data_IF_624076424811
#
_entry.id   IF_624076424811
#
_cell.length_a   1.000
_cell.length_b   1.000
_cell.length_c   1.000
_cell.angle_alpha   90.00
_cell.angle_beta   90.00
_cell.angle_gamma   90.00
#
_symmetry.space_group_name_H-M   'P 1'
#
loop_
_entity.id
_entity.type
_entity.pdbx_description
1 polymer ?
#
# COMPACT_ATOMS: atom_id res chain seq x y z
N UNK A 1 52.09 47.40 -10.35
CA UNK A 1 52.83 48.05 -9.08
C UNK A 1 51.53 48.93 -9.34
N UNK A 2 50.99 50.25 -8.40
CA UNK A 2 49.70 49.13 -8.09
C UNK A 2 48.58 50.50 -7.69
N UNK A 3 47.53 50.06 -7.06
CA UNK A 3 46.69 50.82 -6.25
C UNK A 3 45.39 51.56 -7.04
N UNK A 4 43.92 51.11 -7.14
CA UNK A 4 43.08 51.08 -5.28
C UNK A 4 42.33 52.67 -5.47
N UNK A 5 41.52 52.82 -5.12
CA UNK A 5 39.94 52.20 -4.34
C UNK A 5 39.11 53.23 -4.89
N UNK A 6 37.92 52.54 -4.43
CA UNK A 6 36.56 53.10 -3.68
C UNK A 6 35.34 53.69 -5.03
N UNK A 7 34.33 53.35 -4.14
CA UNK A 7 33.09 52.79 -3.23
C UNK A 7 31.86 52.57 -3.58
N UNK A 8 31.25 51.86 -3.29
CA UNK A 8 29.86 51.40 -3.68
C UNK A 8 28.86 51.04 -3.07
N UNK A 9 28.80 50.56 -2.24
CA UNK A 9 27.80 50.04 -1.28
C UNK A 9 26.61 50.78 -1.91
N UNK A 10 25.49 49.87 -1.70
CA UNK A 10 24.43 50.21 -1.40
C UNK A 10 23.13 48.61 -1.50
N UNK A 11 23.17 48.63 -0.02
CA UNK A 11 22.22 47.81 0.85
C UNK A 11 20.87 48.48 0.30
N UNK A 12 19.34 48.20 0.23
CA UNK A 12 18.33 48.37 -0.35
C UNK A 12 17.63 46.93 -0.16
N UNK A 13 17.49 46.73 1.81
CA UNK A 13 16.01 45.92 1.99
C UNK A 13 14.56 47.10 1.36
N UNK A 14 13.72 46.10 1.23
CA UNK A 14 12.96 46.87 0.86
C UNK A 14 11.64 45.32 1.60
N UNK A 15 11.16 45.96 2.89
CA UNK A 15 10.00 45.53 3.30
C UNK A 15 8.79 45.83 2.94
N UNK A 16 7.69 45.34 2.66
CA UNK A 16 6.51 45.29 2.78
C UNK A 16 5.97 44.37 2.64
N UNK A 17 5.31 43.72 3.87
CA UNK A 17 3.86 44.17 4.95
C UNK A 17 2.49 44.46 4.63
N UNK A 18 1.87 43.20 4.49
CA UNK A 18 0.30 43.86 5.41
C UNK A 18 -0.07 44.93 4.28
N UNK A 19 -1.66 44.18 3.79
CA UNK A 19 -2.93 44.11 4.03
C UNK A 19 -3.85 42.82 3.52
N UNK A 20 -4.26 42.34 4.38
CA UNK A 20 -5.22 42.28 5.34
C UNK A 20 -6.73 42.25 4.61
N UNK A 21 -7.12 41.40 3.56
CA UNK A 21 -8.71 41.32 2.94
C UNK A 21 -9.44 40.27 3.55
N UNK A 22 -10.31 40.61 4.65
CA UNK A 22 -10.61 39.80 5.84
C UNK A 22 -12.51 40.16 5.56
N UNK A 23 -13.05 38.56 5.00
CA UNK A 23 -14.36 38.93 5.28
C UNK A 23 -15.13 37.57 4.05
N UNK A 24 -16.17 36.85 4.61
CA UNK A 24 -16.86 36.76 5.57
C UNK A 24 -17.43 35.64 5.96
N UNK A 25 -17.22 35.21 7.12
CA UNK A 25 -17.77 33.79 7.26
C UNK A 25 -19.45 34.34 7.67
N UNK A 26 -20.30 33.13 7.05
CA UNK A 26 -21.72 33.12 7.65
C UNK A 26 -21.78 31.39 7.57
N UNK A 27 -21.36 30.62 8.37
CA UNK A 27 -22.72 30.38 9.52
C UNK A 27 -23.64 30.05 8.98
N UNK A 28 -23.93 28.53 8.48
CA UNK A 28 -25.09 28.33 8.72
C UNK A 28 -24.94 26.50 9.39
N UNK A 29 -25.04 26.44 10.88
CA UNK A 29 -25.83 24.87 11.20
C UNK A 29 -26.85 24.60 10.53
N UNK A 30 -26.74 23.28 10.21
CA UNK A 30 -27.47 22.49 11.07
C UNK A 30 -27.90 21.30 10.53
N UNK A 31 -28.05 20.23 11.43
CA UNK A 31 -28.98 18.89 11.18
C UNK A 31 -28.89 18.01 9.76
N UNK A 32 -28.42 16.86 10.65
CA UNK A 32 -28.95 15.64 9.51
C UNK A 32 -28.39 14.20 9.43
N UNK A 33 -28.28 13.54 10.71
CA UNK A 33 -28.52 12.26 10.91
C UNK A 33 -29.47 12.04 10.04
N UNK A 34 -29.63 11.18 8.97
CA UNK A 34 -30.67 10.45 8.58
C UNK A 34 -29.76 9.73 7.47
N UNK A 35 -29.28 8.06 7.26
CA UNK A 35 -29.58 7.20 7.75
C UNK A 35 -30.96 7.42 6.91
N UNK A 36 -31.37 7.23 5.27
CA UNK A 36 -31.87 6.92 4.36
C UNK A 36 -32.11 5.30 4.23
N UNK A 37 -32.98 4.52 4.79
CA UNK A 37 -33.66 3.66 4.09
C UNK A 37 -35.23 4.12 3.94
N UNK A 38 -35.48 3.66 2.91
CA UNK A 38 -36.84 3.45 2.80
C UNK A 38 -37.36 1.59 2.52
N UNK A 39 -37.55 0.61 2.94
CA UNK A 39 -38.86 0.25 3.24
C UNK A 39 -39.40 -0.54 2.09
N UNK A 40 -39.16 -2.05 2.68
CA UNK A 40 -40.60 -2.85 2.91
C UNK A 40 -41.73 -3.47 1.79
N UNK A 41 -41.91 -5.26 1.78
CA UNK A 41 -42.39 -5.74 2.66
C UNK A 41 -42.11 -7.23 2.11
N UNK A 42 -42.05 -8.28 3.28
CA UNK A 42 -43.19 -8.33 3.83
C UNK A 42 -42.54 -9.69 4.91
N UNK A 43 -42.72 -10.16 5.39
CA UNK A 43 -42.71 -11.00 7.10
C UNK A 43 -42.92 -12.09 7.03
N UNK A 44 -41.66 -12.96 7.44
CA UNK A 44 -41.70 -14.39 8.11
C UNK A 44 -41.79 -14.69 9.44
N UNK A 45 -42.84 -15.02 10.11
CA UNK A 45 -42.86 -15.05 11.70
C UNK A 45 -42.18 -16.65 11.41
N UNK A 46 -41.43 -16.37 12.17
CA UNK A 46 -41.10 -17.43 13.61
C UNK A 46 -42.51 -18.98 13.30
N UNK A 47 -41.38 -19.98 13.23
CA UNK A 47 -41.96 -21.32 13.94
C UNK A 47 -40.72 -22.16 14.88
N UNK A 48 -40.76 -22.07 16.54
CA UNK A 48 -40.20 -22.33 17.06
C UNK A 48 -40.17 -24.73 17.09
N UNK A 49 -39.21 -25.09 17.11
CA UNK A 49 -39.13 -26.46 17.43
C UNK A 49 -40.57 -26.37 18.80
N UNK A 50 -41.60 -27.81 18.46
CA UNK A 50 -41.57 -29.03 19.20
C UNK A 50 -42.78 -29.56 19.19
N UNK A 51 -41.96 -30.96 18.88
CA UNK A 51 -43.17 -32.09 18.96
C UNK A 51 -44.21 -31.94 20.36
N UNK A 52 -45.11 -32.78 19.87
CA UNK A 52 -46.22 -33.31 20.28
C UNK A 52 -47.08 -33.33 21.67
N UNK A 53 -48.32 -32.62 21.32
CA UNK A 53 -49.44 -32.99 21.99
C UNK A 53 -50.28 -32.63 23.06
N UNK A 54 -51.59 -32.25 22.70
CA UNK A 54 -52.49 -32.62 23.66
C UNK A 54 -54.19 -32.89 22.59
N UNK A 55 -54.92 -33.86 22.53
CA UNK A 55 -56.03 -34.57 23.61
C UNK A 55 -57.47 -33.49 23.17
N UNK A 56 -58.00 -34.48 22.84
CA UNK A 56 -58.86 -35.38 24.20
C UNK A 56 -59.66 -36.32 24.20
N UNK A 57 -59.32 -37.78 24.58
CA UNK A 57 -60.45 -38.91 25.03
C UNK A 57 -60.09 -39.23 26.15
N UNK A 58 -61.48 -39.86 27.00
CA UNK A 58 -62.04 -40.02 28.15
C UNK A 58 -61.54 -40.88 29.16
N UNK A 59 -61.64 -40.88 30.28
CA UNK A 59 -61.66 -42.06 31.46
C UNK A 59 -60.10 -42.17 31.80
N UNK A 60 -59.58 -41.55 33.04
CA UNK A 60 -59.83 -42.72 34.46
C UNK A 60 -59.02 -41.88 35.73
N UNK A 61 -59.71 -42.05 36.50
CA UNK A 61 -59.56 -41.82 38.09
C UNK A 61 -58.15 -41.12 38.64
N UNK A 62 -58.03 -40.57 40.26
CA UNK A 62 -58.14 -40.81 41.02
C UNK A 62 -57.05 -40.02 41.31
N UNK A 63 -56.84 -39.18 42.61
CA UNK A 63 -56.01 -39.10 43.39
C UNK A 63 -55.28 -37.57 43.35
N UNK A 64 -56.11 -36.57 44.40
CA UNK A 64 -55.08 -35.92 45.91
C UNK A 64 -53.83 -35.52 45.75
N UNK A 65 -54.14 -34.26 46.11
CA UNK A 65 -53.02 -33.22 47.18
C UNK A 65 -51.63 -32.36 46.14
N UNK A 66 -51.94 -31.49 46.72
CA UNK A 66 -51.19 -30.29 47.54
C UNK A 66 -49.53 -29.83 47.18
N UNK A 67 -49.74 -28.53 46.57
CA UNK A 67 -48.84 -27.37 46.90
C UNK A 67 -47.50 -27.72 47.17
N UNK A 68 -46.83 -26.62 46.28
CA UNK A 68 -45.24 -26.13 46.83
C UNK A 68 -45.04 -25.10 45.73
N UNK A 69 -44.97 -23.77 46.04
CA UNK A 69 -44.44 -22.76 44.58
C UNK A 69 -42.94 -22.75 45.87
N UNK A 70 -41.99 -23.30 44.63
CA UNK A 70 -40.59 -22.26 45.44
C UNK A 70 -40.24 -22.14 43.87
N UNK A 71 -39.72 -20.85 44.16
CA UNK A 71 -38.89 -20.34 42.79
C UNK A 71 -37.41 -21.01 42.56
N UNK A 72 -37.28 -21.76 41.73
CA UNK A 72 -36.01 -21.97 41.49
C UNK A 72 -35.32 -20.95 40.88
N UNK A 73 -34.33 -20.30 42.30
CA UNK A 73 -33.30 -19.63 42.32
C UNK A 73 -31.63 -20.44 40.85
N UNK A 74 -31.63 -19.88 40.19
CA UNK A 74 -30.53 -20.48 39.09
C UNK A 74 -29.64 -20.09 40.26
N UNK A 75 -28.65 -20.87 40.81
CA UNK A 75 -27.60 -20.69 41.18
C UNK A 75 -26.42 -20.05 40.07
N UNK A 76 -26.17 -18.94 40.52
CA UNK A 76 -24.95 -18.13 39.70
C UNK A 76 -24.06 -19.07 40.35
N UNK A 77 -23.31 -19.48 38.47
CA UNK A 77 -22.26 -20.54 38.34
C UNK A 77 -20.96 -19.88 39.13
N UNK A 78 -20.61 -19.65 40.28
CA UNK A 78 -19.41 -19.47 40.70
C UNK A 78 -18.27 -18.34 39.76
N UNK A 79 -18.78 -17.20 40.74
CA UNK A 79 -17.40 -16.65 40.30
C UNK A 79 -16.17 -17.01 41.15
N UNK A 80 -15.60 -18.08 40.25
CA UNK A 80 -13.90 -18.53 40.64
C UNK A 80 -12.85 -17.70 40.22
N UNK A 81 -12.22 -17.17 40.15
CA UNK A 81 -11.07 -16.33 40.25
C UNK A 81 -10.30 -17.53 39.14
N UNK A 82 -9.19 -16.77 38.49
CA UNK A 82 -8.35 -17.63 37.66
C UNK A 82 -6.94 -18.54 38.33
N UNK A 83 -6.89 -19.40 38.25
CA UNK A 83 -5.88 -20.24 38.88
C UNK A 83 -4.33 -19.68 38.44
N UNK A 84 -3.47 -19.42 39.45
CA UNK A 84 -2.17 -19.24 39.14
C UNK A 84 -1.57 -20.36 37.84
N UNK A 85 -1.81 -21.12 37.52
CA UNK A 85 -1.44 -22.48 36.84
C UNK A 85 -2.50 -22.18 35.49
N UNK A 86 -3.43 -21.71 35.46
CA UNK A 86 -4.14 -21.20 34.59
C UNK A 86 -3.91 -19.76 33.47
N UNK A 87 -2.95 -18.82 34.57
CA UNK A 87 -2.78 -17.78 34.25
C UNK A 87 -0.92 -17.43 33.32
N UNK A 88 -0.45 -18.51 33.88
CA UNK A 88 0.80 -19.17 33.55
C UNK A 88 0.99 -20.03 32.08
N UNK A 89 -0.20 -20.49 31.82
CA UNK A 89 -0.33 -21.13 30.77
C UNK A 89 -0.72 -20.34 29.47
N UNK A 90 -1.85 -19.08 30.08
CA UNK A 90 -2.28 -18.31 29.04
C UNK A 90 -1.51 -17.11 28.89
N UNK A 91 -0.46 -16.82 29.95
CA UNK A 91 0.45 -16.30 29.76
C UNK A 91 1.76 -16.64 28.24
N UNK A 92 2.16 -17.78 28.88
CA UNK A 92 3.10 -19.03 27.91
C UNK A 92 2.39 -18.51 26.18
N UNK A 93 1.42 -19.29 26.50
CA UNK A 93 0.67 -19.13 24.56
C UNK A 93 0.57 -17.78 24.20
N UNK A 94 0.02 -17.08 24.78
CA UNK A 94 0.52 -15.78 24.71
C UNK A 94 1.86 -14.61 24.45
N UNK A 95 2.84 -15.11 24.77
CA UNK A 95 3.97 -15.21 24.60
C UNK A 95 4.23 -15.58 23.12
N UNK A 96 4.61 -16.87 23.21
CA UNK A 96 4.64 -17.84 21.99
C UNK A 96 3.56 -17.12 20.88
N UNK A 97 2.58 -16.82 21.01
CA UNK A 97 1.89 -16.10 19.92
C UNK A 97 2.30 -14.61 19.62
N UNK A 98 2.86 -14.00 20.23
CA UNK A 98 3.89 -12.50 20.24
C UNK A 98 5.04 -12.66 19.36
N UNK A 99 5.65 -13.86 19.97
CA UNK A 99 6.76 -13.94 19.45
C UNK A 99 6.84 -14.64 17.53
N UNK A 100 5.88 -15.73 17.58
CA UNK A 100 5.01 -15.62 15.71
C UNK A 100 4.82 -14.23 15.38
N UNK A 101 4.06 -13.38 15.50
CA UNK A 101 4.02 -12.16 15.29
C UNK A 101 5.14 -11.49 14.58
N UNK A 102 5.86 -11.20 15.95
CA UNK A 102 7.09 -10.30 16.11
C UNK A 102 8.33 -11.09 14.33
N UNK A 103 8.34 -12.06 14.54
CA UNK A 103 9.13 -13.03 13.51
C UNK A 103 8.23 -12.63 12.16
N UNK A 104 6.62 -12.79 11.83
CA UNK A 104 6.33 -12.81 10.80
C UNK A 104 6.55 -11.30 10.04
N UNK A 105 6.34 -10.46 10.95
CA UNK A 105 6.49 -9.11 10.84
C UNK A 105 7.50 -8.38 9.94
N UNK A 106 8.77 -9.23 10.48
CA UNK A 106 10.31 -9.06 9.60
C UNK A 106 10.41 -9.43 8.66
N UNK A 107 9.67 -10.61 8.35
CA UNK A 107 9.45 -11.31 6.61
C UNK A 107 8.20 -10.25 5.72
N UNK A 108 7.71 -10.07 6.60
CA UNK A 108 6.68 -8.95 5.46
C UNK A 108 7.29 -7.84 5.25
N UNK A 109 7.81 -7.49 6.17
CA UNK A 109 8.41 -5.72 5.94
C UNK A 109 9.81 -5.81 4.66
N UNK A 110 9.94 -7.15 5.13
CA UNK A 110 11.19 -7.25 3.81
C UNK A 110 10.79 -7.49 2.25
N UNK A 111 9.35 -7.95 2.16
CA UNK A 111 8.58 -8.03 0.91
C UNK A 111 8.25 -6.85 0.31
N UNK A 112 8.23 -5.70 1.27
CA UNK A 112 7.33 -4.35 1.01
C UNK A 112 8.65 -3.90 0.27
N UNK A 113 10.07 -3.93 0.83
CA UNK A 113 11.25 -2.95 0.23
C UNK A 113 10.98 -3.71 -1.39
N UNK A 114 11.30 -4.76 -0.89
CA UNK A 114 11.29 -5.56 -2.12
C UNK A 114 10.92 -4.99 -3.35
N UNK A 115 8.73 -4.91 -3.32
CA UNK A 115 8.32 -4.73 -3.75
C UNK A 115 8.48 -3.44 -4.88
N UNK A 116 8.72 -2.35 -3.85
CA UNK A 116 9.05 -0.94 -4.02
C UNK A 116 10.15 -0.76 -4.62
N UNK A 117 11.25 -1.27 -4.56
CA UNK A 117 12.01 -1.06 -5.61
C UNK A 117 11.98 -1.80 -6.83
N UNK A 118 11.66 -3.17 -7.31
CA UNK A 118 10.88 -3.56 -8.68
C UNK A 118 9.97 -2.65 -8.85
N UNK A 119 9.06 -2.20 -8.72
CA UNK A 119 7.87 -1.07 -9.29
C UNK A 119 8.18 0.44 -9.63
N UNK A 120 9.46 0.90 -8.59
CA UNK A 120 10.39 2.11 -9.09
C UNK A 120 11.36 1.77 -10.25
N UNK A 121 12.10 0.62 -10.07
CA UNK A 121 13.19 0.09 -11.16
C UNK A 121 12.41 -0.03 -12.72
N UNK A 122 11.14 -0.58 -12.72
CA UNK A 122 9.85 -0.74 -13.77
C UNK A 122 9.74 0.57 -14.44
N UNK A 123 9.09 1.84 -13.49
CA UNK A 123 9.31 2.60 -14.11
C UNK A 123 10.20 3.94 -14.08
N UNK A 124 11.21 3.25 -14.17
CA UNK A 124 12.53 3.99 -14.05
C UNK A 124 12.93 3.57 -15.43
N UNK A 125 12.54 2.56 -15.90
CA UNK A 125 12.89 1.80 -17.26
C UNK A 125 11.79 2.53 -18.16
N UNK A 126 10.27 2.36 -18.04
CA UNK A 126 9.24 2.82 -19.01
C UNK A 126 10.06 4.33 -19.15
N UNK A 127 10.21 5.22 -18.31
CA UNK A 127 10.51 6.35 -18.21
C UNK A 127 11.37 6.53 -19.26
N UNK A 128 12.34 6.06 -19.18
CA UNK A 128 13.82 6.11 -20.02
C UNK A 128 13.22 6.11 -21.57
N UNK A 129 12.66 4.68 -21.43
CA UNK A 129 12.20 4.01 -23.04
C UNK A 129 11.39 4.63 -23.74
N UNK A 130 9.94 5.39 -22.59
CA UNK A 130 9.21 6.44 -23.33
C UNK A 130 10.09 7.90 -23.77
N UNK A 131 11.03 7.88 -23.27
CA UNK A 131 12.11 8.91 -23.66
C UNK A 131 12.70 9.12 -24.62
N UNK A 132 13.15 8.05 -24.65
CA UNK A 132 13.73 7.61 -26.51
C UNK A 132 12.67 6.99 -27.12
N UNK A 133 11.40 6.70 -27.23
CA UNK A 133 10.20 7.12 -27.97
C UNK A 133 10.01 8.03 -28.61
N UNK A 134 9.79 8.69 -27.73
CA UNK A 134 9.45 10.17 -28.28
C UNK A 134 10.72 10.96 -28.88
N UNK A 135 11.88 10.91 -28.49
CA UNK A 135 12.87 11.42 -29.14
C UNK A 135 13.00 10.93 -30.84
N UNK A 136 12.51 9.60 -30.96
CA UNK A 136 12.66 8.35 -32.47
C UNK A 136 11.70 9.18 -33.27
N UNK A 137 10.42 9.66 -32.16
CA UNK A 137 9.38 9.81 -33.60
C UNK A 137 9.53 11.14 -33.89
N UNK A 138 10.35 12.22 -32.98
CA UNK A 138 10.51 13.50 -33.89
C UNK A 138 12.02 13.97 -34.21
N UNK A 139 13.06 13.14 -34.34
CA UNK A 139 14.24 12.85 -34.63
C UNK A 139 14.83 11.57 -34.54
N UNK A 140 14.60 10.72 -35.62
CA UNK A 140 15.27 9.78 -35.68
C UNK A 140 17.06 9.84 -35.60
N UNK A 141 17.60 10.31 -36.09
CA UNK A 141 19.15 11.20 -36.09
C UNK A 141 19.55 11.48 -34.78
N UNK A 142 18.95 11.53 -33.72
CA UNK A 142 19.14 12.06 -32.17
C UNK A 142 20.24 11.58 -31.31
N UNK A 143 21.36 12.14 -31.37
CA UNK A 143 22.57 11.39 -30.81
C UNK A 143 22.08 10.15 -29.31
N UNK A 144 21.03 10.96 -29.16
CA UNK A 144 20.95 9.70 -27.75
C UNK A 144 20.26 8.45 -28.06
N UNK A 145 19.90 8.41 -29.53
CA UNK A 145 19.61 7.15 -30.06
C UNK A 145 20.55 6.46 -30.90
N UNK A 146 22.18 7.10 -31.03
CA UNK A 146 22.92 6.11 -31.56
C UNK A 146 23.33 4.52 -30.64
N UNK A 147 23.58 4.00 -31.47
CA UNK A 147 24.04 2.51 -31.25
C UNK A 147 25.07 2.67 -30.05
N UNK A 148 25.06 1.83 -28.85
CA UNK A 148 26.52 1.66 -27.71
C UNK A 148 25.14 1.78 -26.50
N UNK A 149 26.36 2.16 -25.43
CA UNK A 149 25.57 2.12 -24.19
C UNK A 149 26.04 3.25 -23.42
N UNK A 150 24.99 3.49 -22.62
CA UNK A 150 24.90 4.69 -21.65
C UNK A 150 24.56 4.54 -20.24
N UNK A 151 25.11 4.96 -19.16
CA UNK A 151 25.19 4.22 -17.70
C UNK A 151 24.91 5.73 -17.26
N UNK A 152 24.19 5.29 -16.23
CA UNK A 152 23.80 6.34 -15.54
C UNK A 152 23.87 5.70 -13.77
N UNK A 153 25.21 6.09 -13.43
CA UNK A 153 25.11 5.26 -11.99
C UNK A 153 24.35 5.50 -10.85
N UNK A 154 24.73 5.31 -9.54
CA UNK A 154 23.87 5.37 -8.56
C UNK A 154 24.07 7.11 -8.16
N UNK A 155 23.32 7.54 -7.75
CA UNK A 155 23.25 9.17 -6.98
C UNK A 155 23.45 9.77 -8.89
N UNK A 156 23.04 9.54 -10.08
CA UNK A 156 22.88 10.34 -10.96
C UNK A 156 21.69 10.58 -11.72
N UNK A 157 20.80 9.84 -10.87
CA UNK A 157 19.32 9.86 -11.29
C UNK A 157 18.44 10.46 -10.56
N UNK A 158 18.08 11.90 -11.20
CA UNK A 158 17.35 12.37 -10.06
C UNK A 158 15.84 11.83 -9.26
N UNK A 159 16.20 12.00 -7.66
CA UNK A 159 14.68 11.25 -6.54
C UNK A 159 14.92 9.83 -6.66
N UNK A 160 16.22 9.26 -7.57
CA UNK A 160 16.19 7.87 -7.41
C UNK A 160 17.65 7.26 -7.37
N UNK A 161 18.42 7.87 -6.06
CA UNK A 161 19.59 7.63 -6.20
C UNK A 161 20.06 6.26 -5.61
N UNK A 162 19.49 5.72 -4.65
CA UNK A 162 19.61 3.62 -4.93
C UNK A 162 19.07 3.47 -6.18
N UNK A 163 19.30 3.81 -6.98
CA UNK A 163 19.23 3.17 -8.64
C UNK A 163 20.01 3.63 -9.95
N UNK A 164 20.40 2.78 -10.50
CA UNK A 164 21.41 2.87 -11.77
C UNK A 164 20.70 2.81 -12.66
N UNK A 165 21.17 3.39 -14.00
CA UNK A 165 20.38 2.48 -14.96
C UNK A 165 21.57 2.19 -16.25
N UNK A 166 21.37 1.14 -16.85
CA UNK A 166 21.98 0.95 -17.93
C UNK A 166 21.17 0.97 -19.32
N UNK A 167 21.44 2.08 -20.36
CA UNK A 167 20.49 1.96 -21.66
C UNK A 167 21.18 1.14 -22.87
N UNK A 168 21.23 0.16 -23.49
CA UNK A 168 21.87 -0.46 -24.10
C UNK A 168 21.10 -0.06 -25.92
N UNK A 169 21.56 0.02 -26.90
CA UNK A 169 20.67 0.34 -28.20
C UNK A 169 21.76 -0.06 -29.31
N UNK A 170 20.86 -1.03 -30.13
CA UNK A 170 21.69 -2.03 -31.28
C UNK A 170 20.94 -1.36 -32.59
N UNK A 171 21.79 -0.82 -33.54
CA UNK A 171 21.27 -0.65 -34.55
C UNK A 171 21.30 -1.99 -35.75
N UNK A 172 19.94 -2.06 -36.15
CA UNK A 172 19.21 -3.11 -37.02
C UNK A 172 20.27 -4.68 -36.75
N UNK A 173 19.52 -4.94 -35.33
CA UNK A 173 19.87 -6.39 -34.64
C UNK A 173 19.40 -7.68 -35.19
N UNK A 174 18.95 -7.50 -36.71
CA UNK A 174 18.11 -8.69 -37.09
C UNK A 174 17.39 -9.19 -37.17
N UNK A 175 16.69 -10.46 -38.02
CA UNK A 175 15.57 -10.70 -38.16
C UNK A 175 14.47 -10.29 -38.69
N UNK A 176 13.44 -9.71 -38.22
CA UNK A 176 12.08 -8.90 -39.34
C UNK A 176 12.98 -7.42 -39.49
N UNK A 177 13.53 -7.44 -38.34
CA UNK A 177 14.14 -5.68 -38.68
C UNK A 177 15.97 -5.70 -39.16
N UNK A 178 15.74 -5.69 -40.61
CA UNK A 178 17.16 -5.60 -41.30
C UNK A 178 17.50 -4.41 -41.29
N UNK A 179 16.27 -3.14 -41.30
CA UNK A 179 16.92 -1.65 -41.54
C UNK A 179 15.83 -0.81 -40.83
N UNK A 180 16.79 0.08 -40.66
CA UNK A 180 15.93 1.44 -40.30
C UNK A 180 15.27 1.03 -38.33
N UNK A 181 15.83 0.24 -37.73
CA UNK A 181 15.50 -0.10 -36.83
C UNK A 181 16.28 -0.12 -35.79
N UNK A 182 16.02 0.20 -34.06
CA UNK A 182 17.02 0.08 -32.85
C UNK A 182 16.15 -0.91 -31.90
N UNK A 183 17.07 -1.33 -31.65
CA UNK A 183 16.54 -2.50 -30.19
C UNK A 183 17.61 -1.73 -29.16
N UNK A 184 15.85 -1.21 -28.52
CA UNK A 184 17.04 -0.65 -27.00
C UNK A 184 16.70 -1.72 -26.06
N UNK A 185 17.29 -1.84 -24.92
CA UNK A 185 17.21 -2.52 -23.92
C UNK A 185 17.65 -1.28 -22.87
N UNK A 186 16.58 -1.48 -21.42
CA UNK A 186 17.22 -0.56 -20.16
C UNK A 186 16.96 -1.19 -19.50
N UNK A 187 17.95 -1.63 -18.84
CA UNK A 187 18.50 -2.19 -17.47
C UNK A 187 18.28 -1.72 -16.44
N UNK A 188 17.74 -1.34 -15.00
CA UNK A 188 17.44 -0.94 -13.99
C UNK A 188 18.00 -1.53 -12.78
N UNK A 189 18.82 -0.92 -12.09
CA UNK A 189 19.83 -2.48 -11.33
C UNK A 189 19.26 -1.16 -9.54
N UNK A 190 18.87 -2.21 -8.52
CA UNK A 190 19.03 -1.34 -7.37
C UNK A 190 19.38 -2.54 -6.08
N UNK A 191 19.76 -2.38 -5.22
CA UNK A 191 20.21 -2.85 -3.80
C UNK A 191 18.73 -2.69 -2.64
N UNK A 192 18.42 -3.81 -2.39
CA UNK A 192 16.70 -3.88 -1.21
C UNK A 192 17.65 -3.50 -0.26
N UNK A 193 16.84 -2.74 0.66
CA UNK A 193 16.93 -2.32 2.18
C UNK A 193 16.02 -3.29 2.86
N UNK A 194 15.93 -4.50 3.42
CA UNK A 194 15.18 -5.05 4.46
C UNK A 194 15.55 -4.67 5.66
N UNK A 195 14.49 -5.39 6.62
CA UNK A 195 15.01 -5.25 8.17
C UNK A 195 16.29 -5.52 8.72
N UNK A 196 17.01 -6.55 8.02
CA UNK A 196 18.53 -6.90 8.51
C UNK A 196 19.44 -5.96 7.63
N UNK A 197 19.10 -4.71 6.77
CA UNK A 197 19.83 -4.18 6.04
C UNK A 197 19.83 -4.21 4.83
N UNK A 198 20.94 -3.45 4.13
CA UNK A 198 21.49 -4.12 2.90
C UNK A 198 21.62 -5.43 2.34
N UNK A 199 20.84 -5.82 1.30
CA UNK A 199 21.38 -7.22 0.75
C UNK A 199 22.13 -6.81 -0.20
N UNK A 200 23.85 -7.40 -0.24
CA UNK A 200 24.96 -7.05 -1.05
C UNK A 200 24.55 -7.66 -2.46
N UNK A 201 23.73 -8.57 -2.89
CA UNK A 201 23.39 -8.52 -4.30
C UNK A 201 22.07 -7.64 -4.71
N UNK A 202 22.87 -6.97 -5.73
CA UNK A 202 21.86 -6.14 -7.03
C UNK A 202 21.04 -7.41 -7.66
N UNK A 203 19.51 -6.46 -7.34
CA UNK A 203 18.04 -6.94 -8.65
C UNK A 203 18.52 -5.92 -9.90
N UNK A 204 17.98 -6.46 -10.56
CA UNK A 204 17.51 -6.07 -11.75
C UNK A 204 16.12 -6.30 -12.93
N UNK A 205 15.99 -5.06 -13.26
CA UNK A 205 14.82 -5.01 -13.95
C UNK A 205 15.23 -4.82 -15.38
N UNK A 206 15.17 -5.77 -16.52
CA UNK A 206 15.21 -5.66 -17.76
C UNK A 206 13.49 -5.22 -18.66
N UNK A 207 14.36 -4.11 -19.39
CA UNK A 207 12.66 -3.84 -20.47
C UNK A 207 13.13 -3.67 -21.55
N UNK A 208 12.88 -4.00 -22.96
CA UNK A 208 13.53 -4.29 -24.09
C UNK A 208 12.42 -3.32 -25.22
N UNK A 209 12.82 -2.74 -26.20
CA UNK A 209 11.65 -3.04 -27.16
C UNK A 209 12.42 -2.89 -28.70
N UNK A 210 11.78 -2.63 -29.35
CA UNK A 210 12.20 -2.34 -31.36
C UNK A 210 11.74 -0.93 -31.37
N UNK A 211 12.47 -0.24 -31.72
CA UNK A 211 12.17 1.11 -32.37
C UNK A 211 12.25 0.87 -33.44
N UNK A 212 10.98 1.87 -34.48
CA UNK A 212 11.33 1.40 -36.16
C UNK A 212 11.28 3.18 -36.54
N UNK A 213 11.86 4.00 -37.63
CA UNK A 213 11.79 4.75 -38.00
C UNK A 213 10.57 5.21 -38.62
N UNK A 214 9.80 6.34 -38.55
CA UNK A 214 8.40 6.50 -39.59
C UNK A 214 8.96 7.16 -40.87
N UNK A 215 8.58 6.52 -41.98
CA UNK A 215 8.47 6.54 -43.30
C UNK A 215 7.04 7.85 -43.67
#
# INVERSE_FOLDING_TARGET
>A
MPRHAMDGAGDRRRRGHQDLGRGHARHQCDGGHRLQQPRRRQPGRHLHDHERGRRPGATDRRRRHRTHQHPLRRPMRGDRGFTLGEVLVAVSILLIGLAAVVTGFQYASSGIALGKGETTATFLAEQRLEQLKALALKDWTHTQLNAGTTTEGYGSIAGAALYRRVTSIADAPGGTCTARCKLVRVTVLYRPVTGRGQMDQERQVDVVTMLVART
#
